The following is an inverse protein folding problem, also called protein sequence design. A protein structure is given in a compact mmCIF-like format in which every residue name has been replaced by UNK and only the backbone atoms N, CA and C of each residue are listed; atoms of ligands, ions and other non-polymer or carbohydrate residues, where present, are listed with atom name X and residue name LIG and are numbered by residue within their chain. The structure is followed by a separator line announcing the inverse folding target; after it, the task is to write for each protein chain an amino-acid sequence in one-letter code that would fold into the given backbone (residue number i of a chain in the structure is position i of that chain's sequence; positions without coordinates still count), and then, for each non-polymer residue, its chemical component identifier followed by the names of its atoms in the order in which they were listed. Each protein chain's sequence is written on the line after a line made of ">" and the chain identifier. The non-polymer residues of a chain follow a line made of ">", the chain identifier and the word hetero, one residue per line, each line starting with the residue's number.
data_IF_891706751685
#
_entry.id   IF_891706751685
#
_cell.length_a   1.000
_cell.length_b   1.000
_cell.length_c   1.000
_cell.angle_alpha   90.00
_cell.angle_beta   90.00
_cell.angle_gamma   90.00
#
_symmetry.space_group_name_H-M   'P 1'
#
loop_
_entity.id
_entity.type
_entity.pdbx_description
1 polymer ?
#
# COMPACT_ATOMS: atom_id res chain seq x y z
N UNK A 1 3.80 46.53 -25.34
CA UNK A 1 2.65 45.20 -25.65
C UNK A 1 3.22 43.86 -25.66
N UNK A 2 2.73 43.34 -24.24
CA UNK A 2 3.51 42.19 -23.83
C UNK A 2 2.48 40.64 -24.04
N UNK A 3 3.19 40.11 -24.79
CA UNK A 3 2.86 39.00 -25.79
C UNK A 3 2.35 37.72 -24.94
N UNK A 4 1.07 37.39 -24.48
CA UNK A 4 0.77 36.21 -24.01
C UNK A 4 1.29 34.98 -24.00
N UNK A 5 2.03 34.00 -23.27
CA UNK A 5 2.30 33.08 -23.82
C UNK A 5 1.10 31.54 -24.04
N UNK A 6 1.02 30.40 -25.04
CA UNK A 6 -0.20 29.44 -25.19
C UNK A 6 0.96 28.43 -24.88
N UNK A 7 0.49 29.03 -23.16
CA UNK A 7 1.03 27.61 -22.65
C UNK A 7 -0.11 26.49 -21.74
N UNK A 8 -1.10 27.00 -22.38
CA UNK A 8 -2.30 26.45 -21.61
C UNK A 8 -2.87 24.79 -22.39
N UNK A 9 -2.55 24.50 -23.64
CA UNK A 9 -2.42 23.39 -24.35
C UNK A 9 -1.29 22.47 -24.40
N UNK A 10 -0.18 22.44 -23.67
CA UNK A 10 1.03 21.95 -23.81
C UNK A 10 0.82 21.13 -22.24
N UNK A 11 0.18 22.22 -21.12
CA UNK A 11 -0.27 22.02 -20.08
C UNK A 11 -1.17 20.69 -19.38
N UNK A 12 -1.89 20.89 -20.69
CA UNK A 12 -3.22 20.26 -20.51
C UNK A 12 -2.83 18.86 -20.92
N UNK A 13 -2.27 18.76 -22.29
CA UNK A 13 -1.73 17.57 -22.52
C UNK A 13 -0.56 16.32 -21.89
N UNK A 14 0.40 17.23 -20.94
CA UNK A 14 0.97 16.60 -19.83
C UNK A 14 0.38 15.92 -18.87
N UNK A 15 -0.76 16.94 -18.76
CA UNK A 15 -1.50 16.10 -17.38
C UNK A 15 -2.44 15.09 -18.12
N UNK A 16 -3.48 15.18 -18.66
CA UNK A 16 -3.93 14.04 -19.83
C UNK A 16 -3.13 12.94 -19.43
N UNK A 17 -2.02 12.79 -19.93
CA UNK A 17 -0.95 11.63 -20.19
C UNK A 17 -0.48 11.17 -18.48
N UNK A 18 -0.72 11.47 -17.61
CA UNK A 18 -0.68 11.23 -16.09
C UNK A 18 -1.58 10.07 -15.82
N UNK A 19 -2.87 10.23 -16.76
CA UNK A 19 -4.15 9.09 -16.00
C UNK A 19 -4.43 8.27 -17.41
N UNK A 20 -3.83 8.69 -18.63
CA UNK A 20 -4.07 7.80 -19.61
C UNK A 20 -3.77 6.45 -19.48
N UNK A 21 -2.53 6.03 -18.79
CA UNK A 21 -2.36 4.23 -18.54
C UNK A 21 -3.29 3.99 -17.35
N UNK A 22 -4.09 4.29 -16.93
CA UNK A 22 -4.85 3.91 -15.95
C UNK A 22 -6.38 4.00 -17.04
N UNK A 23 -6.92 4.90 -17.90
CA UNK A 23 -7.62 4.83 -18.80
C UNK A 23 -7.30 3.50 -20.02
N UNK A 24 -6.23 3.32 -20.68
CA UNK A 24 -5.79 2.23 -21.27
C UNK A 24 -5.95 0.58 -20.40
N UNK A 25 -5.36 0.67 -19.70
CA UNK A 25 -5.62 -0.15 -18.79
C UNK A 25 -6.99 -0.52 -18.28
N UNK A 26 -7.79 0.06 -18.26
CA UNK A 26 -8.94 -0.08 -18.31
C UNK A 26 -9.73 -0.94 -19.39
N UNK A 27 -9.54 0.06 -20.35
CA UNK A 27 -9.45 -0.15 -21.55
C UNK A 27 -9.05 -1.67 -21.92
N UNK A 28 -7.50 -2.29 -21.79
CA UNK A 28 -7.59 -3.18 -22.36
C UNK A 28 -8.43 -4.44 -21.13
N UNK A 29 -8.03 -4.16 -20.32
CA UNK A 29 -8.81 -5.45 -19.14
C UNK A 29 -10.38 -5.64 -19.66
N UNK A 30 -11.33 -4.55 -20.17
CA UNK A 30 -12.44 -4.70 -20.67
C UNK A 30 -12.07 -5.46 -21.53
N UNK A 31 -11.31 -5.34 -22.93
CA UNK A 31 -11.20 -5.90 -23.89
C UNK A 31 -10.75 -7.50 -23.91
N UNK A 32 -9.95 -7.53 -22.96
CA UNK A 32 -8.98 -9.19 -22.29
C UNK A 32 -10.49 -9.86 -21.40
N UNK A 33 -11.35 -9.27 -20.93
CA UNK A 33 -12.59 -10.05 -20.04
C UNK A 33 -14.12 -10.21 -21.23
N UNK A 34 -13.84 -9.63 -21.93
CA UNK A 34 -15.24 -9.89 -23.35
C UNK A 34 -14.32 -11.15 -24.27
N UNK A 35 -12.93 -11.01 -24.05
CA UNK A 35 -13.02 -12.30 -24.97
C UNK A 35 -13.30 -13.61 -23.51
N UNK A 36 -12.26 -13.69 -22.82
CA UNK A 36 -12.05 -14.95 -22.01
C UNK A 36 -13.30 -14.94 -20.94
N UNK A 37 -14.23 -13.99 -20.72
CA UNK A 37 -15.20 -13.78 -19.68
C UNK A 37 -16.06 -13.32 -19.60
N UNK A 38 -17.52 -13.38 -20.85
CA UNK A 38 -18.28 -12.45 -21.66
C UNK A 38 -19.10 -12.23 -20.19
N UNK A 39 -19.50 -13.12 -19.83
CA UNK A 39 -20.64 -12.97 -18.56
C UNK A 39 -20.00 -11.91 -17.46
N UNK A 40 -18.43 -11.48 -16.88
CA UNK A 40 -18.52 -10.52 -16.65
C UNK A 40 -18.89 -9.09 -16.71
N UNK A 41 -19.34 -9.04 -17.47
CA UNK A 41 -19.72 -7.57 -18.44
C UNK A 41 -21.40 -8.16 -18.68
N UNK A 42 -21.72 -9.23 -18.44
CA UNK A 42 -23.63 -9.26 -18.42
C UNK A 42 -24.17 -8.87 -16.94
N UNK A 43 -25.20 -7.86 -17.31
CA UNK A 43 -26.07 -6.76 -16.28
C UNK A 43 -26.02 -7.39 -14.93
N UNK A 44 -26.14 -9.05 -14.53
CA UNK A 44 -26.22 -9.54 -13.58
C UNK A 44 -24.69 -9.63 -13.08
N UNK A 45 -23.41 -9.55 -13.30
CA UNK A 45 -22.63 -9.13 -12.71
C UNK A 45 -22.12 -8.14 -12.88
N UNK A 46 -22.65 -7.15 -13.70
CA UNK A 46 -22.36 -5.94 -13.40
C UNK A 46 -22.95 -5.10 -11.62
N UNK A 47 -24.73 -5.70 -11.73
CA UNK A 47 -25.07 -4.74 -10.87
C UNK A 47 -24.96 -5.60 -9.62
N UNK A 48 -24.26 -7.15 -9.50
CA UNK A 48 -23.39 -7.13 -8.32
C UNK A 48 -22.39 -6.73 -7.67
N UNK A 49 -21.32 -6.03 -8.57
CA UNK A 49 -20.33 -5.06 -8.25
C UNK A 49 -20.56 -3.85 -8.24
N UNK A 50 -21.25 -3.25 -9.21
CA UNK A 50 -22.01 -1.89 -8.55
C UNK A 50 -21.68 -1.66 -7.12
N UNK A 51 -22.53 -2.20 -6.27
CA UNK A 51 -22.47 -1.95 -4.70
C UNK A 51 -20.94 -1.12 -4.63
N UNK A 52 -20.29 -2.07 -4.86
CA UNK A 52 -18.66 -2.24 -4.03
C UNK A 52 -18.08 -1.17 -5.18
N UNK A 53 -18.27 -1.32 -6.36
CA UNK A 53 -17.62 0.20 -6.83
C UNK A 53 -18.10 1.37 -6.52
N UNK A 54 -19.41 1.55 -5.81
CA UNK A 54 -19.85 2.84 -4.70
C UNK A 54 -19.26 2.84 -3.97
N UNK A 55 -18.75 1.87 -2.80
CA UNK A 55 -18.42 2.16 -1.34
C UNK A 55 -16.69 2.25 -1.76
N UNK A 56 -15.88 1.81 -3.00
CA UNK A 56 -14.80 2.09 -2.77
C UNK A 56 -14.63 3.69 -3.73
N UNK A 57 -15.40 3.99 -4.55
CA UNK A 57 -15.36 5.50 -4.78
C UNK A 57 -15.88 6.54 -4.00
N UNK A 58 -17.08 6.12 -2.45
CA UNK A 58 -17.19 7.49 -1.85
C UNK A 58 -15.66 7.17 -0.98
N UNK A 59 -15.01 6.07 -0.69
CA UNK A 59 -14.12 5.85 0.08
C UNK A 59 -12.95 6.55 -0.74
N UNK A 60 -12.58 6.81 -1.65
CA UNK A 60 -11.76 7.19 -2.65
C UNK A 60 -11.89 8.93 -2.19
N UNK A 61 -12.94 9.07 -2.39
CA UNK A 61 -13.36 10.69 -2.18
C UNK A 61 -13.21 10.94 -0.57
N UNK A 62 -13.50 10.12 0.19
CA UNK A 62 -13.02 10.23 1.83
C UNK A 62 -11.35 10.48 2.01
N UNK A 63 -10.48 9.34 1.23
CA UNK A 63 -9.26 9.19 1.34
C UNK A 63 -8.33 10.31 0.62
N UNK A 64 -8.63 11.28 -0.43
CA UNK A 64 -8.34 12.17 -1.57
C UNK A 64 -8.41 13.40 -0.08
N UNK A 65 -9.78 13.63 0.68
CA UNK A 65 -9.40 14.76 1.83
C UNK A 65 -8.44 14.90 2.64
N UNK A 66 -8.01 13.38 3.43
CA UNK A 66 -6.84 12.64 3.87
C UNK A 66 -5.69 12.97 3.55
N UNK A 67 -5.56 12.58 2.34
CA UNK A 67 -4.00 12.77 1.50
C UNK A 67 -4.19 14.27 1.14
N UNK A 68 -4.60 15.49 0.74
CA UNK A 68 -4.56 16.66 0.73
C UNK A 68 -4.34 17.00 2.00
N UNK A 69 -4.27 17.36 3.21
CA UNK A 69 -4.04 17.08 4.61
C UNK A 69 -2.71 16.62 5.06
N UNK A 70 -1.76 15.92 3.53
CA UNK A 70 -0.71 15.21 3.58
C UNK A 70 -0.13 14.28 4.06
N UNK A 71 -1.09 13.30 3.82
CA UNK A 71 -1.24 11.92 5.08
C UNK A 71 -1.38 10.52 3.93
N UNK A 72 -0.33 10.07 3.78
CA UNK A 72 -0.32 8.35 3.19
C UNK A 72 -1.50 7.47 4.44
N UNK A 73 -2.38 7.84 4.66
CA UNK A 73 -3.33 6.87 5.58
C UNK A 73 -3.69 5.50 5.22
N UNK A 74 -3.33 4.56 5.54
CA UNK A 74 -3.54 3.34 5.24
C UNK A 74 -4.57 2.81 6.10
N UNK A 75 -5.06 4.00 7.13
CA UNK A 75 -6.41 3.28 8.17
C UNK A 75 -7.83 3.31 7.72
N UNK A 76 -8.20 3.67 6.26
CA UNK A 76 -9.46 3.72 5.86
C UNK A 76 -9.61 2.27 5.49
N UNK A 77 -8.80 1.56 4.54
CA UNK A 77 -9.01 -0.04 4.58
C UNK A 77 -8.91 -0.59 6.16
N UNK A 78 -8.61 -0.55 6.84
CA UNK A 78 -8.84 -1.07 8.42
C UNK A 78 -10.15 -0.38 8.75
N UNK A 79 -10.25 0.37 8.77
CA UNK A 79 -12.07 1.08 9.21
C UNK A 79 -12.91 0.51 8.87
N UNK A 80 -12.59 0.15 7.37
CA UNK A 80 -13.57 -0.24 6.52
C UNK A 80 -13.62 -2.18 6.64
N UNK A 81 -12.58 -2.66 7.20
CA UNK A 81 -12.63 -4.05 7.39
C UNK A 81 -13.15 -4.21 9.19
N UNK A 82 -12.98 -3.28 9.81
CA UNK A 82 -13.65 -3.23 11.24
C UNK A 82 -15.48 -3.00 11.11
N UNK A 83 -15.66 -2.13 10.34
CA UNK A 83 -17.30 -2.00 9.63
C UNK A 83 -17.75 -3.57 9.62
N UNK A 84 -16.95 -4.03 8.73
CA UNK A 84 -17.72 -5.30 7.81
C UNK A 84 -17.45 -6.53 8.86
N UNK A 85 -16.59 -6.38 10.12
CA UNK A 85 -16.71 -7.44 11.30
C UNK A 85 -17.75 -6.88 12.29
N UNK A 86 -17.63 -5.70 12.49
CA UNK A 86 -19.08 -5.57 13.03
C UNK A 86 -20.43 -5.70 12.56
N UNK A 87 -20.96 -5.24 11.36
CA UNK A 87 -21.69 -6.01 10.68
C UNK A 87 -21.95 -7.09 10.66
N UNK A 88 -21.35 -8.01 10.52
CA UNK A 88 -21.45 -9.59 10.72
C UNK A 88 -21.90 -10.03 12.15
N UNK A 89 -21.12 -9.45 13.00
CA UNK A 89 -21.18 -9.77 14.27
C UNK A 89 -22.20 -9.51 14.95
N UNK A 90 -22.50 -8.21 14.55
CA UNK A 90 -23.85 -7.67 15.49
C UNK A 90 -25.51 -8.01 14.57
N UNK A 91 -25.00 -8.08 13.53
CA UNK A 91 -25.95 -8.64 12.46
C UNK A 91 -26.76 -10.62 12.38
N UNK A 92 -25.71 -11.14 13.06
CA UNK A 92 -26.13 -12.35 13.54
C UNK A 92 -27.24 -13.53 12.64
N UNK A 93 -27.27 -12.94 11.62
CA UNK A 93 -28.02 -13.41 10.44
C UNK A 93 -29.65 -13.13 11.01
N UNK A 94 -29.92 -12.62 11.76
CA UNK A 94 -31.43 -11.98 12.14
C UNK A 94 -31.70 -10.56 11.42
N UNK A 95 -33.11 -10.17 10.59
CA UNK A 95 -33.14 -9.67 9.50
C UNK A 95 -33.29 -8.05 10.46
N UNK A 96 -33.76 -8.04 11.68
CA UNK A 96 -34.34 -6.89 12.37
C UNK A 96 -33.16 -6.69 13.25
N UNK A 97 -31.75 -7.19 13.32
CA UNK A 97 -30.78 -6.74 13.92
C UNK A 97 -30.32 -6.02 12.48
N UNK A 98 -30.52 -5.92 12.02
CA UNK A 98 -29.78 -5.19 10.48
C UNK A 98 -29.67 -3.82 10.67
N UNK A 99 -30.80 -2.90 11.26
CA UNK A 99 -30.53 -1.69 11.58
C UNK A 99 -29.61 -1.15 12.61
N UNK A 100 -29.42 -2.20 14.05
CA UNK A 100 -28.85 -1.97 14.88
C UNK A 100 -26.94 -2.58 14.71
N UNK A 101 -27.24 -3.00 13.68
CA UNK A 101 -25.49 -3.60 13.03
C UNK A 101 -24.97 -2.30 11.86
N UNK A 102 -25.71 -1.70 11.46
CA UNK A 102 -25.39 0.03 10.74
C UNK A 102 -25.40 0.85 11.29
N UNK A 103 -26.19 0.87 12.51
CA UNK A 103 -25.81 2.20 13.26
C UNK A 103 -24.67 1.75 14.14
N UNK A 104 -24.33 0.91 14.57
CA UNK A 104 -23.26 0.29 15.40
C UNK A 104 -21.98 0.58 14.84
N UNK A 105 -22.09 0.42 13.44
CA UNK A 105 -21.16 0.24 12.84
C UNK A 105 -20.77 1.35 11.87
N UNK A 106 -21.75 2.53 11.45
CA UNK A 106 -21.52 3.80 12.05
C UNK A 106 -20.62 4.50 12.86
N UNK A 107 -21.30 4.14 14.22
CA UNK A 107 -20.70 4.70 15.61
C UNK A 107 -19.63 4.54 15.52
N UNK A 108 -18.95 3.33 15.53
CA UNK A 108 -17.87 3.04 15.38
C UNK A 108 -16.49 3.71 14.29
N UNK A 109 -17.46 3.75 13.36
CA UNK A 109 -16.15 4.14 12.15
C UNK A 109 -16.06 5.94 12.34
N UNK A 110 -17.19 6.40 12.72
CA UNK A 110 -16.88 7.52 13.17
C UNK A 110 -16.39 8.16 13.98
N UNK A 111 -16.39 7.36 15.16
CA UNK A 111 -15.10 7.20 16.51
C UNK A 111 -13.45 7.19 15.89
N UNK A 112 -13.34 6.10 15.23
CA UNK A 112 -12.31 5.59 14.43
C UNK A 112 -11.59 6.49 13.81
N UNK A 113 -12.58 6.92 12.87
CA UNK A 113 -12.41 8.35 12.30
C UNK A 113 -12.22 9.80 12.84
N UNK A 114 -12.76 10.07 13.87
CA UNK A 114 -12.33 11.11 14.42
C UNK A 114 -10.84 10.86 15.35
N UNK A 115 -10.46 10.03 15.89
CA UNK A 115 -9.51 9.41 16.41
C UNK A 115 -8.19 10.02 15.36
N UNK A 116 -8.67 9.09 14.31
CA UNK A 116 -7.38 9.15 13.24
C UNK A 116 -7.24 10.22 12.68
N UNK A 117 -8.29 11.21 12.50
CA UNK A 117 -8.16 12.84 11.82
C UNK A 117 -7.32 13.56 12.76
N UNK A 118 -7.94 13.32 14.35
CA UNK A 118 -7.01 13.87 15.46
C UNK A 118 -5.37 13.84 15.50
N UNK A 119 -5.10 12.21 15.56
CA UNK A 119 -3.92 11.47 15.48
C UNK A 119 -2.96 12.18 14.07
N UNK A 120 -3.57 12.10 12.73
CA UNK A 120 -3.18 12.89 11.93
C UNK A 120 -2.66 14.14 11.82
N UNK A 121 -3.62 15.15 12.37
CA UNK A 121 -3.21 16.62 12.33
C UNK A 121 -2.80 17.01 13.39
N UNK A 122 -2.55 16.21 14.52
CA UNK A 122 -1.86 16.59 15.59
C UNK A 122 -0.46 15.72 15.45
N UNK A 123 -0.47 14.66 15.36
CA UNK A 123 0.77 14.04 15.53
C UNK A 123 2.10 13.68 14.83
N UNK A 124 2.29 14.02 13.62
CA UNK A 124 2.69 13.91 12.10
C UNK A 124 3.73 12.99 12.12
N UNK A 125 2.54 10.90 12.46
CA UNK A 125 3.34 10.01 12.02
C UNK A 125 3.52 9.33 10.94
N UNK A 126 3.76 10.30 9.96
CA UNK A 126 3.06 10.62 8.22
C UNK A 126 4.06 9.52 7.43
N UNK A 127 4.89 8.28 7.89
CA UNK A 127 5.12 7.78 6.81
C UNK A 127 5.56 6.34 7.08
N UNK A 128 4.42 5.11 7.40
CA UNK A 128 5.03 4.19 7.04
C UNK A 128 5.29 3.65 5.59
N UNK A 129 4.83 4.27 4.61
CA UNK A 129 6.16 4.16 3.39
C UNK A 129 7.32 4.49 3.07
N UNK A 130 7.36 5.94 3.88
CA UNK A 130 9.21 6.57 3.59
C UNK A 130 9.80 5.93 4.69
N UNK A 131 9.61 5.40 5.49
CA UNK A 131 10.23 4.44 6.40
C UNK A 131 10.54 3.14 5.99
N UNK A 132 9.85 2.38 5.67
CA UNK A 132 9.98 1.24 4.18
C UNK A 132 10.92 1.64 3.21
N UNK A 133 10.46 2.69 3.01
CA UNK A 133 11.40 2.83 1.34
C UNK A 133 12.79 2.90 2.39
N UNK A 134 13.00 3.70 3.17
CA UNK A 134 14.36 3.83 3.34
C UNK A 134 15.01 2.96 3.82
N UNK A 135 14.36 2.19 4.70
CA UNK A 135 15.08 0.82 5.22
C UNK A 135 15.27 -0.12 3.95
N UNK A 136 14.69 0.01 2.70
CA UNK A 136 15.01 -0.81 1.86
C UNK A 136 16.12 -0.25 1.05
N UNK A 137 16.74 1.04 0.86
CA UNK A 137 17.26 1.64 0.30
C UNK A 137 18.58 1.44 0.96
N UNK A 138 18.34 1.80 2.40
CA UNK A 138 19.84 1.53 3.35
C UNK A 138 20.05 -0.44 2.91
N UNK A 139 19.27 -1.10 3.39
CA UNK A 139 19.64 -2.80 3.05
C UNK A 139 20.48 -2.69 1.44
N UNK A 140 19.84 -2.51 -0.08
CA UNK A 140 19.92 -2.29 -0.82
C UNK A 140 22.22 -1.43 -0.28
N UNK A 141 22.17 0.12 -0.24
CA UNK A 141 23.09 0.27 0.48
C UNK A 141 24.39 -0.59 1.32
N UNK A 142 23.57 -0.94 1.84
CA UNK A 142 24.49 -2.60 3.02
C UNK A 142 25.14 -3.23 1.87
N UNK A 143 24.31 -4.10 1.32
CA UNK A 143 24.41 -5.09 0.59
C UNK A 143 25.34 -4.88 -0.66
N UNK A 144 25.00 -3.47 -1.20
CA UNK A 144 26.67 -3.40 -2.08
C UNK A 144 27.74 -3.38 -1.22
N UNK A 145 27.78 -2.72 -0.20
CA UNK A 145 29.20 -2.44 0.51
C UNK A 145 29.47 -3.88 1.49
N UNK A 146 28.70 -4.71 1.54
CA UNK A 146 29.25 -6.29 1.58
C UNK A 146 29.47 -7.06 0.43
N UNK A 147 29.12 -6.85 -0.81
CA UNK A 147 30.06 -7.60 -1.56
C UNK A 147 31.59 -6.75 -2.24
N UNK A 148 31.24 -5.33 -2.49
CA UNK A 148 32.79 -4.77 -2.32
C UNK A 148 33.98 -5.14 -1.48
N UNK A 149 33.22 -5.92 0.06
CA UNK A 149 34.38 -6.09 0.60
C UNK A 149 34.80 -7.57 0.21
N UNK A 150 33.82 -8.56 0.09
CA UNK A 150 34.58 -10.17 -0.51
C UNK A 150 35.42 -10.22 -1.33
N UNK A 151 35.53 -9.29 -2.24
CA UNK A 151 36.40 -9.21 -3.37
C UNK A 151 37.49 -8.54 -2.83
N UNK A 152 38.18 -8.31 -1.65
CA UNK A 152 39.53 -7.76 -1.47
C UNK A 152 40.07 -9.59 -1.72
N UNK A 153 41.27 -9.40 -2.44
CA UNK A 153 42.07 -10.30 -2.92
C UNK A 153 42.27 -11.33 -1.85
N UNK A 154 41.91 -12.79 -1.40
CA UNK A 154 42.22 -13.43 -0.24
C UNK A 154 43.95 -13.80 -0.26
N UNK A 155 44.78 -13.10 0.30
CA UNK A 155 46.27 -12.99 0.16
C UNK A 155 46.48 -14.37 0.56
N UNK A 156 46.56 -14.86 -0.69
CA UNK A 156 47.18 -16.63 -0.06
C UNK A 156 48.48 -16.63 0.04
N UNK A 157 49.19 -16.73 1.59
CA UNK A 157 50.31 -16.71 1.60
C UNK A 157 49.85 -17.38 3.23
N UNK A 158 51.35 -18.31 3.28
CA UNK A 158 51.77 -18.76 4.86
C UNK A 158 50.83 -19.68 5.38
N UNK A 159 51.09 -20.73 5.15
CA UNK A 159 50.84 -21.94 6.00
C UNK A 159 51.71 -22.52 5.97
N UNK A 160 52.84 -21.75 6.97
CA UNK A 160 54.05 -22.88 7.25
C UNK A 160 53.97 -23.25 8.58
N UNK A 161 54.71 -24.57 8.40
CA UNK A 161 54.25 -25.47 9.81
C UNK A 161 55.39 -25.32 11.04
N UNK A 162 55.80 -24.22 11.80
CA UNK A 162 56.19 -23.99 12.96
C UNK A 162 55.71 -24.16 13.99
N UNK A 163 56.29 -25.23 15.02
CA UNK A 163 56.48 -25.11 16.47
C UNK A 163 55.22 -25.04 17.38
N UNK A 164 54.32 -26.27 17.51
CA UNK A 164 53.97 -26.61 18.59
C UNK A 164 54.27 -27.90 18.93
N UNK A 165 55.64 -28.07 19.53
CA UNK A 165 56.12 -29.24 20.42
C UNK A 165 54.99 -29.20 21.81
N UNK A 166 54.85 -30.35 21.80
CA UNK A 166 54.99 -31.37 23.04
C UNK A 166 54.76 -30.73 24.43
N UNK A 167 54.40 -31.38 25.14
CA UNK A 167 53.92 -31.69 26.90
C UNK A 167 52.63 -31.90 27.15
N UNK A 168 51.53 -32.57 27.74
CA UNK A 168 51.84 -33.38 28.90
C UNK A 168 50.94 -34.68 28.85
N UNK A 169 50.62 -35.37 29.34
CA UNK A 169 49.65 -36.64 30.16
C UNK A 169 49.19 -37.46 29.23
N UNK A 170 49.76 -39.10 29.38
CA UNK A 170 49.42 -40.23 29.81
C UNK A 170 48.13 -40.35 30.43
N UNK A 171 47.04 -41.00 29.56
CA UNK A 171 46.46 -42.08 30.36
C UNK A 171 45.93 -43.32 29.83
N UNK A 172 46.50 -44.30 30.88
CA UNK A 172 46.49 -46.02 31.10
C UNK A 172 47.02 -46.67 29.97
#
# INVERSE_FOLDING_TARGET
>A
MSARAPSSALTSFVVGSRYLPVYIALLLLVVVASIWAPATLGGVALRAVAPYGAVLGIAALGQMLVIMTGGIDLSVPGTMSLAAVIMVGVGDGANEQIWVAIVTALVAAAVVGLVNGILIGGFKLRSAVARAARCISRMSHTARWAHTRSSAPTCRSRQGPLGQRRHEGRVK
#
